data_IF_398077067970
#
_entry.id   IF_398077067970
#
_cell.length_a   1.000
_cell.length_b   1.000
_cell.length_c   1.000
_cell.angle_alpha   90.00
_cell.angle_beta   90.00
_cell.angle_gamma   90.00
#
_symmetry.space_group_name_H-M   'P 1'
#
loop_
_entity.id
_entity.type
_entity.pdbx_description
1 polymer ?
#
# COMPACT_ATOMS: atom_id res chain seq x y z
N UNK A 1 5.52 12.63 18.23
CA UNK A 1 4.64 11.37 17.39
C UNK A 1 4.00 11.53 16.72
N UNK A 2 4.57 11.16 15.32
CA UNK A 2 3.88 11.66 14.15
C UNK A 2 2.56 10.61 13.42
N UNK A 3 1.44 10.47 13.55
CA UNK A 3 0.31 9.61 13.18
C UNK A 3 0.89 8.90 12.35
N UNK A 4 0.26 7.32 12.93
CA UNK A 4 0.29 6.48 11.56
C UNK A 4 -0.33 6.66 10.44
N UNK A 5 0.17 6.83 9.39
CA UNK A 5 -0.51 7.82 8.12
C UNK A 5 -0.48 6.19 7.27
N UNK A 6 -1.80 5.74 7.15
CA UNK A 6 -2.01 4.58 5.82
C UNK A 6 -1.95 5.38 5.11
N UNK A 7 -1.75 5.09 3.81
CA UNK A 7 -1.72 5.56 2.04
C UNK A 7 -2.44 4.06 1.21
N UNK A 8 -3.24 4.44 0.46
CA UNK A 8 -3.30 3.83 -0.69
C UNK A 8 -3.22 4.95 -2.11
N UNK A 9 -2.51 4.49 -2.87
CA UNK A 9 -2.04 4.92 -4.03
C UNK A 9 -2.97 5.13 -5.32
N UNK A 10 -3.71 3.72 -5.39
CA UNK A 10 -4.76 3.41 -6.43
C UNK A 10 -5.55 1.98 -5.86
N UNK A 11 -6.91 2.67 -6.20
CA UNK A 11 -7.61 1.35 -5.55
C UNK A 11 -8.61 1.21 -7.11
N UNK A 12 -8.56 0.16 -7.71
CA UNK A 12 -9.65 -0.87 -8.86
C UNK A 12 -10.54 -1.32 -8.48
N UNK A 13 -11.56 -1.64 -8.94
CA UNK A 13 -12.85 -1.98 -8.62
C UNK A 13 -13.44 -2.47 -10.17
N UNK A 14 -13.22 -4.13 -9.67
CA UNK A 14 -13.82 -4.90 -11.09
C UNK A 14 -15.40 -5.39 -10.46
N UNK A 15 -15.81 -5.31 -11.13
CA UNK A 15 -17.34 -6.02 -10.85
C UNK A 15 -17.72 -6.64 -11.84
N UNK A 16 -18.05 -8.04 -12.28
CA UNK A 16 -18.29 -9.09 -12.81
C UNK A 16 -19.50 -9.83 -12.57
N UNK A 17 -20.89 -9.52 -13.25
CA UNK A 17 -22.41 -9.67 -12.93
C UNK A 17 -22.80 -10.55 -14.22
N UNK A 18 -23.76 -11.23 -13.96
CA UNK A 18 -24.78 -11.52 -14.86
C UNK A 18 -25.79 -10.79 -15.74
N UNK A 19 -25.98 -9.85 -14.72
CA UNK A 19 -27.13 -9.04 -15.03
C UNK A 19 -26.71 -7.56 -15.31
N UNK A 20 -27.21 -7.03 -16.42
CA UNK A 20 -27.01 -5.79 -17.06
C UNK A 20 -27.27 -4.81 -16.20
N UNK A 21 -29.04 -4.54 -15.49
CA UNK A 21 -29.73 -4.03 -15.41
C UNK A 21 -28.71 -4.19 -13.76
N UNK A 22 -28.50 -4.97 -13.02
CA UNK A 22 -27.43 -4.50 -11.67
C UNK A 22 -26.23 -4.52 -11.92
N UNK A 23 -25.68 -4.54 -13.09
CA UNK A 23 -24.08 -3.77 -13.47
C UNK A 23 -24.40 -2.25 -13.49
N UNK A 24 -25.35 -1.57 -13.61
CA UNK A 24 -25.68 -0.54 -13.97
C UNK A 24 -25.79 0.38 -12.58
N UNK A 25 -26.53 -0.47 -12.08
CA UNK A 25 -27.48 -0.03 -10.25
C UNK A 25 -25.91 -0.35 -10.11
N UNK A 26 -25.09 -1.12 -9.15
CA UNK A 26 -23.82 -1.49 -9.02
C UNK A 26 -22.96 -0.41 -9.32
N UNK A 27 -22.69 0.28 -10.55
CA UNK A 27 -21.95 1.34 -10.80
C UNK A 27 -21.86 2.59 -10.51
N UNK A 28 -23.44 2.89 -9.85
CA UNK A 28 -24.19 4.40 -9.51
C UNK A 28 -24.09 4.19 -8.16
N UNK A 29 -24.33 3.15 -7.20
CA UNK A 29 -24.48 2.96 -5.72
C UNK A 29 -22.82 2.16 -5.24
N UNK A 30 -22.29 1.57 -6.18
CA UNK A 30 -20.99 1.07 -4.97
C UNK A 30 -19.70 2.24 -4.72
N UNK A 31 -19.57 3.19 -5.80
CA UNK A 31 -18.32 4.26 -5.23
C UNK A 31 -19.28 4.64 -3.60
N UNK A 32 -20.61 5.13 -3.58
CA UNK A 32 -20.75 6.09 -2.18
C UNK A 32 -20.86 5.29 -1.13
N UNK A 33 -21.57 3.55 -1.48
CA UNK A 33 -21.41 2.19 -0.69
C UNK A 33 -20.01 1.96 0.17
N UNK A 34 -19.04 1.91 -0.71
CA UNK A 34 -17.26 1.89 -0.56
C UNK A 34 -16.90 2.96 0.17
N UNK A 35 -17.17 4.56 0.05
CA UNK A 35 -16.87 5.15 0.79
C UNK A 35 -17.38 5.62 1.98
N UNK A 36 -18.35 5.34 2.39
CA UNK A 36 -19.14 5.44 3.29
C UNK A 36 -19.18 4.01 4.58
N UNK A 37 -19.00 2.68 4.12
CA UNK A 37 -19.18 1.67 4.67
C UNK A 37 -17.71 1.02 4.87
N UNK A 38 -16.97 0.96 3.61
CA UNK A 38 -15.97 -0.13 3.86
C UNK A 38 -14.53 0.29 3.52
N UNK A 39 -14.17 1.65 3.33
CA UNK A 39 -13.23 2.61 3.48
C UNK A 39 -13.13 2.32 5.11
N UNK A 40 -13.39 3.27 5.74
CA UNK A 40 -13.28 3.44 7.64
C UNK A 40 -13.18 2.02 8.01
N UNK A 41 -13.78 1.24 7.68
CA UNK A 41 -13.63 -0.21 8.39
C UNK A 41 -12.36 -0.97 7.80
N UNK A 42 -11.78 -0.52 6.63
CA UNK A 42 -10.29 -1.15 6.55
C UNK A 42 -9.43 -0.10 6.58
N UNK A 43 -9.36 0.93 6.97
CA UNK A 43 -8.62 2.49 7.74
C UNK A 43 -8.31 1.76 8.73
N UNK A 44 -9.22 1.52 9.60
CA UNK A 44 -9.37 0.77 10.89
C UNK A 44 -8.41 0.21 11.05
N UNK A 45 -8.75 -1.02 10.13
CA UNK A 45 -7.79 -2.60 10.18
C UNK A 45 -6.60 -2.16 9.62
N UNK A 46 -6.31 -1.10 9.14
CA UNK A 46 -4.67 -1.10 8.59
C UNK A 46 -4.27 0.08 9.60
N UNK A 47 -4.85 0.60 10.32
CA UNK A 47 -4.42 0.76 11.58
C UNK A 47 -3.86 0.14 12.69
N UNK A 48 -4.72 -0.97 13.17
CA UNK A 48 -4.31 -2.18 13.96
C UNK A 48 -3.28 -3.01 13.34
N UNK A 49 -3.22 -3.59 11.74
CA UNK A 49 -2.17 -3.63 11.03
C UNK A 49 -0.78 -3.43 11.52
N UNK A 50 -0.87 -2.20 11.35
CA UNK A 50 0.20 -0.95 11.60
C UNK A 50 0.78 -1.08 13.28
N UNK A 51 0.06 -1.10 14.26
CA UNK A 51 -0.05 -0.97 15.71
C UNK A 51 0.97 -2.84 15.65
N UNK A 52 0.66 -3.86 15.15
CA UNK A 52 1.02 -4.94 15.33
C UNK A 52 2.13 -4.82 14.63
N UNK A 53 3.29 -4.06 13.55
CA UNK A 53 3.75 -4.37 12.73
C UNK A 53 5.14 -3.96 13.30
N UNK A 54 5.14 -2.91 14.98
CA UNK A 54 6.26 -2.47 15.79
C UNK A 54 7.55 -2.10 14.69
N UNK A 55 7.42 -1.04 14.47
CA UNK A 55 7.96 0.09 13.91
C UNK A 55 8.63 -0.24 12.47
N UNK A 56 7.69 -1.08 12.08
CA UNK A 56 7.76 -1.24 9.93
C UNK A 56 6.64 -0.47 9.54
N UNK A 57 7.40 -0.32 8.41
CA UNK A 57 5.91 0.04 7.38
C UNK A 57 5.73 -1.42 6.54
N UNK A 58 4.57 -1.77 6.62
CA UNK A 58 3.89 -2.67 5.53
C UNK A 58 3.75 -2.13 4.28
N UNK A 59 4.89 -2.38 3.27
CA UNK A 59 4.56 -1.87 1.82
C UNK A 59 4.12 -2.67 1.06
N UNK A 60 2.98 -2.79 0.40
CA UNK A 60 1.90 -3.40 -1.01
C UNK A 60 2.62 -2.86 -2.10
N UNK A 61 3.14 -3.28 -3.16
CA UNK A 61 3.16 -3.29 -4.60
C UNK A 61 1.89 -3.22 -5.40
N UNK A 62 1.28 -4.35 -5.34
CA UNK A 62 0.11 -4.29 -5.47
C UNK A 62 -0.50 -5.18 -4.85
N UNK A 63 -1.78 -4.95 -4.50
CA UNK A 63 -3.15 -6.21 -3.37
C UNK A 63 -3.85 -6.58 -4.42
N UNK A 64 -4.50 -7.34 -5.05
CA UNK A 64 -4.89 -8.30 -5.58
C UNK A 64 -6.11 -8.95 -4.58
N UNK A 65 -7.44 -8.57 -4.75
CA UNK A 65 -8.27 -9.47 -3.79
C UNK A 65 -9.15 -9.87 -4.86
N UNK A 66 -9.02 -11.08 -5.30
CA UNK A 66 -10.32 -11.74 -5.71
C UNK A 66 -11.59 -12.19 -4.69
N UNK A 67 -12.52 -11.47 -5.25
CA UNK A 67 -13.95 -11.74 -4.39
C UNK A 67 -15.03 -12.71 -4.60
N UNK A 68 -15.24 -13.73 -4.85
CA UNK A 68 -17.24 -14.55 -5.64
C UNK A 68 -17.79 -13.73 -4.15
N UNK A 69 -19.35 -13.09 -4.88
CA UNK A 69 -20.06 -12.66 -3.88
C UNK A 69 -21.57 -13.40 -4.41
N UNK A 70 -21.88 -14.42 -3.87
CA UNK A 70 -22.93 -14.62 -4.03
C UNK A 70 -24.04 -14.12 -3.10
N UNK A 71 -24.41 -12.83 -3.88
CA UNK A 71 -25.50 -12.31 -3.43
C UNK A 71 -26.84 -12.47 -3.94
N UNK A 72 -28.08 -12.50 -3.42
CA UNK A 72 -29.43 -12.76 -4.09
C UNK A 72 -29.97 -11.52 -3.71
N UNK A 73 -29.55 -10.33 -2.60
CA UNK A 73 -30.18 -9.25 -1.93
C UNK A 73 -29.10 -8.13 -1.83
N UNK A 74 -29.72 -6.85 -1.62
CA UNK A 74 -29.11 -5.40 -1.83
C UNK A 74 -27.92 -5.34 -1.25
N UNK A 75 -26.86 -4.38 -1.51
CA UNK A 75 -25.63 -3.70 -1.13
C UNK A 75 -25.39 -3.86 0.57
N UNK A 76 -26.49 -3.88 0.73
CA UNK A 76 -26.28 -3.75 2.49
C UNK A 76 -25.71 -4.93 3.35
N UNK A 77 -26.76 -5.92 2.56
CA UNK A 77 -26.38 -7.50 3.48
C UNK A 77 -24.67 -7.88 2.72
N UNK A 78 -24.65 -7.34 1.22
CA UNK A 78 -23.05 -7.34 1.24
C UNK A 78 -21.57 -6.99 1.83
N UNK A 79 -22.38 -6.49 3.08
CA UNK A 79 -21.19 -5.13 3.61
C UNK A 79 -20.11 -6.43 4.71
N UNK A 80 -21.02 -6.80 5.78
CA UNK A 80 -20.50 -7.60 6.42
C UNK A 80 -19.38 -8.81 5.83
N UNK A 81 -20.28 -9.51 4.57
CA UNK A 81 -19.23 -10.06 3.95
C UNK A 81 -17.96 -10.03 3.36
N UNK A 82 -18.26 -9.22 2.41
CA UNK A 82 -17.31 -8.05 1.85
C UNK A 82 -15.80 -7.82 2.84
N UNK A 83 -16.21 -7.27 3.90
CA UNK A 83 -15.35 -6.98 4.69
C UNK A 83 -14.62 -7.96 5.22
N UNK A 84 -15.06 -9.03 5.98
CA UNK A 84 -15.24 -10.45 6.68
C UNK A 84 -13.58 -11.15 5.35
N UNK A 85 -14.45 -11.05 4.39
CA UNK A 85 -13.48 -11.83 2.99
C UNK A 85 -12.18 -10.81 2.60
N UNK A 86 -12.22 -9.71 2.77
CA UNK A 86 -10.93 -8.92 2.72
C UNK A 86 -10.13 -8.69 3.40
N UNK A 87 -10.76 -8.57 4.71
CA UNK A 87 -9.77 -9.01 5.87
C UNK A 87 -9.42 -10.57 6.14
N UNK A 88 -9.77 -11.72 5.43
CA UNK A 88 -9.20 -13.17 5.61
C UNK A 88 -8.24 -12.88 4.23
N UNK A 89 -8.19 -12.38 3.32
CA UNK A 89 -7.27 -12.18 1.72
C UNK A 89 -6.06 -11.42 2.20
N UNK A 90 -6.27 -10.04 2.67
CA UNK A 90 -5.30 -9.55 2.96
C UNK A 90 -4.22 -10.32 4.36
N UNK A 91 -4.90 -10.79 5.47
CA UNK A 91 -4.11 -11.69 6.54
C UNK A 91 -3.60 -13.14 5.77
N UNK A 92 -4.03 -13.37 4.62
CA UNK A 92 -3.72 -14.63 3.99
C UNK A 92 -2.26 -14.41 3.24
N UNK A 93 -2.44 -13.09 2.75
CA UNK A 93 -0.83 -12.62 1.71
C UNK A 93 -0.39 -12.44 2.47
N UNK A 94 -0.90 -11.47 3.80
CA UNK A 94 -0.01 -11.08 4.81
C UNK A 94 1.40 -12.48 5.03
N UNK A 95 0.23 -13.53 5.36
CA UNK A 95 0.98 -15.04 6.41
C UNK A 95 1.65 -15.72 5.45
N UNK A 96 1.38 -15.64 3.76
CA UNK A 96 1.89 -16.56 2.80
C UNK A 96 3.32 -15.71 1.96
N UNK A 97 3.73 -14.29 2.45
CA UNK A 97 5.00 -13.73 2.07
C UNK A 97 6.14 -14.05 3.40
N UNK A 98 5.15 -14.02 4.68
CA UNK A 98 6.39 -14.65 5.38
C UNK A 98 7.18 -16.16 5.44
N UNK A 99 6.57 -16.88 4.40
CA UNK A 99 7.04 -18.16 4.00
C UNK A 99 8.00 -18.01 3.27
N UNK A 100 7.37 -17.36 1.94
CA UNK A 100 8.07 -17.29 0.94
C UNK A 100 8.39 -15.77 0.55
N UNK A 101 9.56 -15.68 0.67
CA UNK A 101 10.17 -13.59 0.48
C UNK A 101 9.23 -13.55 -1.69
N UNK A 102 7.78 -13.42 -1.55
CA UNK A 102 7.80 -13.13 -2.98
C UNK A 102 7.80 -11.44 -3.10
N UNK A 103 7.62 -10.75 -3.97
CA UNK A 103 7.96 -9.37 -3.95
C UNK A 103 7.11 -8.02 -3.65
N UNK A 104 5.98 -8.67 -3.29
CA UNK A 104 4.44 -7.61 -3.46
C UNK A 104 4.43 -7.08 -1.54
N UNK A 105 5.05 -7.95 -0.72
CA UNK A 105 4.81 -7.05 0.40
C UNK A 105 6.37 -7.30 1.45
N UNK A 106 6.97 -6.23 1.52
CA UNK A 106 7.78 -5.23 2.19
C UNK A 106 8.13 -5.02 3.09
N UNK A 107 8.69 -5.23 4.72
CA UNK A 107 8.92 -5.20 5.29
C UNK A 107 10.11 -3.86 5.66
N UNK A 108 9.64 -2.41 5.74
CA UNK A 108 10.46 -0.93 5.71
C UNK A 108 10.63 -1.20 6.66
N UNK A 109 11.92 -0.54 7.16
CA UNK A 109 12.11 0.25 8.38
C UNK A 109 11.92 1.69 8.35
N UNK A 110 12.12 2.18 9.60
CA UNK A 110 12.44 3.98 9.17
C UNK A 110 13.39 4.26 8.47
N UNK A 111 14.61 3.82 8.59
CA UNK A 111 15.48 4.40 7.90
C UNK A 111 15.70 3.40 6.43
N UNK A 112 15.05 2.73 6.58
CA UNK A 112 14.90 1.88 4.48
C UNK A 112 14.23 3.28 4.10
N UNK A 113 12.43 3.03 4.62
CA UNK A 113 11.56 4.05 3.96
C UNK A 113 12.41 5.63 3.61
N UNK A 114 13.44 6.15 4.44
CA UNK A 114 13.82 7.42 4.30
C UNK A 114 15.14 7.32 3.35
N UNK A 115 16.21 6.18 3.16
CA UNK A 115 16.86 5.61 1.85
C UNK A 115 16.19 5.33 1.26
N UNK A 116 14.88 4.88 0.51
CA UNK A 116 14.37 4.89 -0.28
C UNK A 116 13.66 5.99 -0.80
N UNK A 117 13.33 7.22 -0.26
CA UNK A 117 13.22 8.17 -0.62
C UNK A 117 13.80 9.26 -1.55
N UNK A 118 14.97 9.18 -0.64
CA UNK A 118 16.42 9.83 -0.86
C UNK A 118 17.00 9.05 -2.34
N UNK A 119 17.07 7.75 -2.64
CA UNK A 119 17.43 7.14 -3.91
C UNK A 119 16.17 8.18 -4.76
N UNK A 120 15.28 7.74 -4.73
CA UNK A 120 14.27 8.46 -5.68
C UNK A 120 14.19 9.81 -6.25
N UNK A 121 14.27 10.50 -4.71
CA UNK A 121 14.56 12.38 -5.31
C UNK A 121 15.73 12.33 -6.04
N UNK A 122 17.55 11.10 -5.91
CA UNK A 122 18.42 11.54 -6.56
C UNK A 122 18.03 11.09 -8.17
N UNK A 123 17.19 10.03 -8.30
CA UNK A 123 16.99 9.56 -9.89
C UNK A 123 16.02 10.67 -10.60
N UNK A 124 15.38 11.07 -9.78
CA UNK A 124 13.88 11.71 -10.37
C UNK A 124 13.67 13.11 -10.25
N UNK A 125 14.72 13.79 -9.17
CA UNK A 125 14.65 15.03 -8.46
C UNK A 125 13.22 15.73 -7.71
N UNK A 126 12.77 14.51 -7.50
CA UNK A 126 11.04 14.70 -7.13
C UNK A 126 11.20 13.72 -5.56
N UNK A 127 9.98 14.26 -4.99
CA UNK A 127 9.70 13.20 -3.42
C UNK A 127 9.05 12.14 -4.34
N UNK A 128 8.96 10.66 -4.24
CA UNK A 128 8.06 9.87 -4.06
C UNK A 128 6.44 10.02 -3.60
N UNK A 129 5.43 9.88 -4.11
CA UNK A 129 4.28 9.80 -3.58
C UNK A 129 3.77 9.68 -2.19
N UNK A 130 4.31 8.41 -1.78
CA UNK A 130 4.13 8.18 -0.35
C UNK A 130 5.05 9.01 0.59
N UNK A 131 5.69 9.83 0.44
CA UNK A 131 6.95 10.60 0.90
C UNK A 131 6.31 11.94 1.31
N UNK A 132 6.78 12.71 2.30
CA UNK A 132 5.96 14.07 2.95
C UNK A 132 7.00 15.07 1.97
N UNK A 133 6.30 15.48 1.02
CA UNK A 133 7.21 16.85 0.43
C UNK A 133 7.98 17.84 1.28
N UNK A 134 7.42 18.09 2.68
CA UNK A 134 8.03 18.99 3.59
C UNK A 134 9.01 18.41 3.94
N UNK A 135 9.60 16.75 3.73
CA UNK A 135 10.77 16.34 4.61
C UNK A 135 11.94 17.04 4.21
N UNK A 136 12.65 17.78 5.01
CA UNK A 136 14.48 17.78 4.75
C UNK A 136 15.27 16.54 5.25
N UNK A 137 16.08 15.81 4.30
CA UNK A 137 16.96 15.15 4.59
C UNK A 137 18.18 16.85 5.31
N UNK A 138 18.54 15.58 7.12
CA UNK A 138 19.49 16.34 7.39
C UNK A 138 20.59 15.86 7.26
N UNK A 139 22.09 16.14 7.54
CA UNK A 139 23.70 15.72 6.91
C UNK A 139 23.21 14.32 7.83
N UNK A 140 23.07 14.41 9.49
CA UNK A 140 23.28 13.03 10.09
C UNK A 140 22.43 11.84 9.53
N UNK A 141 20.89 11.88 9.14
CA UNK A 141 20.27 10.90 8.52
C UNK A 141 21.02 10.50 6.96
N UNK A 142 21.41 11.32 6.33
CA UNK A 142 22.51 10.89 5.13
C UNK A 142 23.23 10.00 5.54
N UNK A 143 24.40 10.78 6.57
CA UNK A 143 25.16 10.35 7.38
C UNK A 143 24.77 8.79 7.73
N UNK A 144 24.12 8.53 8.07
CA UNK A 144 23.36 6.79 8.49
C UNK A 144 23.02 6.70 7.62
N UNK A 145 22.71 6.56 6.83
CA UNK A 145 22.29 5.75 5.17
C UNK A 145 23.76 5.13 4.55
N UNK A 146 24.79 6.09 4.60
CA UNK A 146 25.86 5.96 4.01
C UNK A 146 26.39 4.97 4.57
N UNK A 147 26.26 4.33 6.01
CA UNK A 147 26.53 3.69 7.08
C UNK A 147 26.04 1.77 6.39
N UNK A 148 24.88 2.15 5.60
CA UNK A 148 24.49 0.98 5.22
C UNK A 148 24.77 0.37 4.01
N UNK A 149 25.72 -0.81 4.09
CA UNK A 149 26.35 -1.21 2.35
C UNK A 149 25.32 -1.45 1.41
N UNK A 150 24.11 -2.32 1.96
CA UNK A 150 22.24 -2.11 1.15
C UNK A 150 22.70 -0.77 0.28
N UNK A 151 22.66 0.34 1.18
CA UNK A 151 22.33 1.52 0.38
C UNK A 151 23.29 2.00 -0.42
N UNK A 152 24.69 1.94 -0.02
CA UNK A 152 25.82 1.95 -1.25
C UNK A 152 25.70 1.51 -2.36
N UNK A 153 25.14 0.24 -2.24
CA UNK A 153 25.81 -0.68 -3.36
C UNK A 153 24.51 -0.13 -4.45
N UNK A 154 23.40 -0.03 -4.00
CA UNK A 154 21.58 1.01 -4.37
C UNK A 154 22.16 2.23 -5.02
N UNK A 155 23.05 3.15 -4.30
CA UNK A 155 23.28 4.11 -4.53
C UNK A 155 24.53 3.92 -5.77
N UNK A 156 25.40 3.44 -5.35
CA UNK A 156 26.59 2.98 -6.89
C UNK A 156 26.16 2.73 -8.34
N UNK A 157 25.19 2.04 -8.24
CA UNK A 157 24.54 1.73 -9.02
C UNK A 157 23.50 3.11 -9.93
N UNK A 158 22.78 3.63 -8.75
CA UNK A 158 21.65 4.60 -9.40
C UNK A 158 23.18 5.70 -9.79
N UNK A 159 24.38 5.65 -9.63
CA UNK A 159 25.18 6.94 -10.25
C UNK A 159 25.75 6.89 -11.52
N UNK A 160 25.99 5.02 -11.72
CA UNK A 160 26.32 4.55 -12.68
C UNK A 160 25.58 4.27 -14.39
N UNK A 161 24.52 4.26 -13.95
CA UNK A 161 23.21 4.03 -14.74
C UNK A 161 23.47 5.45 -15.10
N UNK A 162 23.21 5.73 -16.45
CA UNK A 162 23.62 6.68 -17.25
C UNK A 162 22.41 7.17 -18.16
N UNK A 163 21.21 6.67 -17.29
CA UNK A 163 19.88 7.25 -18.40
C UNK A 163 19.39 8.22 -17.53
N UNK A 164 19.45 9.53 -19.14
CA UNK A 164 19.52 10.60 -19.10
C UNK A 164 17.71 10.84 -17.64
N UNK A 165 18.67 11.82 -16.93
CA UNK A 165 16.94 12.03 -16.15
C UNK A 165 16.12 13.00 -16.94
N UNK A 166 15.27 12.58 -16.64
CA UNK A 166 13.91 12.75 -17.44
C UNK A 166 13.17 13.81 -16.73
#
# INVERSE_FOLDING_TARGET
MVAAKNIIHKMTIEVDTNSMSLGLQLKDDLPSFLKTHIYPELEHYFKTLAKESKAHTLRFSTLELDLSINATDALRDLQPILLKKVKEQIKSKIASEIQLPSQHVQRISEAGKLADAFLYFLKTGNYPWWFSEAKIFTEKEVIQMLTSEKFQARLKQLLQDSTPRK
#
